data_IF_011159553695
#
_entry.id   IF_011159553695
#
_cell.length_a   1.000
_cell.length_b   1.000
_cell.length_c   1.000
_cell.angle_alpha   90.00
_cell.angle_beta   90.00
_cell.angle_gamma   90.00
#
_symmetry.space_group_name_H-M   'P 1'
#
loop_
_entity.id
_entity.type
_entity.pdbx_description
1 polymer ?
#
# COMPACT_ATOMS: atom_id res chain seq x y z
N UNK A 1 4.28 8.89 17.48
CA UNK A 1 5.81 8.80 17.31
C UNK A 1 5.97 8.89 15.82
N UNK A 2 5.81 10.22 15.25
CA UNK A 2 6.43 10.07 13.61
C UNK A 2 7.75 9.63 13.99
N UNK A 3 7.78 7.84 13.40
CA UNK A 3 8.89 7.26 12.75
C UNK A 3 9.27 8.20 11.34
N UNK A 4 10.08 9.10 11.45
CA UNK A 4 11.00 9.27 9.93
C UNK A 4 12.13 8.15 9.39
N UNK A 5 11.51 7.42 8.90
CA UNK A 5 12.34 6.31 8.85
C UNK A 5 13.38 7.07 7.40
N UNK A 6 14.73 6.64 7.89
CA UNK A 6 16.03 7.30 7.17
C UNK A 6 15.63 6.98 5.42
N UNK A 7 14.99 7.85 5.08
CA UNK A 7 14.87 7.62 3.32
C UNK A 7 16.77 6.97 2.99
N UNK A 8 17.23 7.05 3.62
CA UNK A 8 18.70 6.55 2.68
C UNK A 8 19.03 5.36 2.82
N UNK A 9 18.12 4.28 4.07
CA UNK A 9 18.25 3.13 3.61
C UNK A 9 17.61 2.35 2.37
N UNK A 10 16.75 2.95 2.23
CA UNK A 10 15.46 2.31 1.10
C UNK A 10 15.33 2.97 0.31
N UNK A 11 16.00 3.89 -0.18
CA UNK A 11 16.64 4.53 -1.47
C UNK A 11 17.35 4.22 -2.47
N UNK A 12 16.56 3.41 -3.68
CA UNK A 12 17.59 2.98 -4.57
C UNK A 12 17.75 1.48 -4.59
N UNK A 13 17.38 0.95 -2.93
CA UNK A 13 17.86 -0.37 -2.82
C UNK A 13 16.87 -1.37 -3.42
N UNK A 14 17.66 -2.69 -4.08
CA UNK A 14 16.76 -3.65 -4.33
C UNK A 14 17.18 -4.98 -3.91
N UNK A 15 17.50 -4.43 -2.37
CA UNK A 15 17.36 -6.16 -1.35
C UNK A 15 16.32 -6.40 -1.12
N UNK A 16 15.99 -7.39 -1.38
CA UNK A 16 14.58 -7.55 -0.76
C UNK A 16 14.12 -7.96 0.83
N UNK A 17 15.22 -8.22 1.49
CA UNK A 17 15.09 -8.45 2.97
C UNK A 17 14.29 -7.05 3.72
N UNK A 18 14.40 -5.60 2.63
CA UNK A 18 14.19 -4.52 3.42
C UNK A 18 12.79 -4.27 3.15
N UNK A 19 11.96 -5.06 2.05
CA UNK A 19 10.68 -4.45 1.52
C UNK A 19 9.89 -4.70 3.31
N UNK A 20 9.99 -5.55 4.26
CA UNK A 20 9.01 -5.02 5.87
C UNK A 20 9.93 -3.62 5.69
N UNK A 21 10.91 -3.24 5.80
CA UNK A 21 10.56 -1.47 6.42
C UNK A 21 10.47 -0.52 5.48
N UNK A 22 11.12 -1.21 4.61
CA UNK A 22 10.64 -0.18 2.99
C UNK A 22 9.19 -0.19 2.60
N UNK A 23 8.55 -1.18 2.39
CA UNK A 23 7.49 -1.48 1.92
C UNK A 23 8.15 -2.29 0.48
N UNK A 24 6.62 -2.90 -0.27
CA UNK A 24 6.89 -3.26 -1.70
C UNK A 24 5.53 -2.95 -2.28
N UNK A 25 5.30 -1.94 -2.81
CA UNK A 25 3.85 -1.48 -3.70
C UNK A 25 3.69 -2.63 -4.95
N UNK A 26 2.95 -3.28 -4.93
CA UNK A 26 2.18 -3.89 -5.93
C UNK A 26 0.99 -3.47 -6.88
N UNK A 27 0.62 -3.39 -6.15
CA UNK A 27 -0.92 -2.77 -7.17
C UNK A 27 -0.91 -1.12 -6.61
N UNK A 28 -1.40 -0.44 -8.36
CA UNK A 28 -1.26 0.97 -8.30
C UNK A 28 -2.61 1.15 -9.45
N UNK A 29 -3.42 2.08 -8.60
CA UNK A 29 -4.27 2.71 -9.38
C UNK A 29 -4.67 4.07 -8.96
N UNK A 30 -5.09 4.76 -10.04
CA UNK A 30 -5.22 6.69 -10.02
C UNK A 30 -6.93 6.43 -9.94
N UNK A 31 -6.94 7.25 -9.04
CA UNK A 31 -8.95 7.43 -8.94
C UNK A 31 -8.70 9.23 -9.62
N UNK A 32 -9.29 8.89 -11.35
CA UNK A 32 -8.55 10.22 -12.15
C UNK A 32 -9.58 11.42 -11.78
N UNK A 33 -10.53 11.12 -11.49
CA UNK A 33 -11.50 12.41 -10.50
C UNK A 33 -10.74 13.33 -9.56
N UNK A 34 -10.09 12.73 -8.51
CA UNK A 34 -9.17 13.05 -7.59
C UNK A 34 -7.96 13.63 -7.87
N UNK A 35 -7.44 12.53 -9.00
CA UNK A 35 -5.93 12.89 -9.25
C UNK A 35 -5.09 12.28 -8.02
N UNK A 36 -5.98 10.97 -7.13
CA UNK A 36 -4.87 10.41 -6.05
C UNK A 36 -4.70 8.94 -6.73
N UNK A 37 -3.41 8.57 -5.67
CA UNK A 37 -3.30 7.38 -6.27
C UNK A 37 -2.89 6.40 -5.29
N UNK A 38 -3.47 5.68 -5.68
CA UNK A 38 -4.18 4.17 -4.10
C UNK A 38 -2.74 2.99 -4.63
N UNK A 39 -2.51 2.68 -3.63
CA UNK A 39 -1.53 1.80 -3.56
C UNK A 39 -1.99 0.43 -2.47
N UNK A 40 -1.36 -0.49 -3.33
CA UNK A 40 -1.46 -2.03 -2.47
C UNK A 40 -0.37 -2.19 -2.37
N UNK A 41 0.27 -2.17 -0.67
CA UNK A 41 1.55 -2.50 -0.59
C UNK A 41 1.42 -3.75 0.30
N UNK A 42 2.52 -4.60 0.13
CA UNK A 42 2.76 -6.01 0.59
C UNK A 42 2.65 -5.91 2.40
N UNK A 43 3.35 -5.27 2.70
CA UNK A 43 3.71 -4.82 4.31
C UNK A 43 2.96 -3.85 4.60
N UNK A 44 2.18 -2.44 4.43
CA UNK A 44 1.94 -2.07 4.34
C UNK A 44 0.06 -1.47 4.46
N UNK A 45 -0.44 -2.45 3.52
CA UNK A 45 -1.86 -2.17 3.28
C UNK A 45 -2.05 -1.57 2.39
N UNK A 46 -3.47 -1.18 2.56
CA UNK A 46 -3.76 -0.22 1.49
C UNK A 46 -3.60 1.75 1.83
N UNK A 47 -2.59 1.88 0.69
CA UNK A 47 -2.22 3.45 1.12
C UNK A 47 -2.88 4.38 0.08
N UNK A 48 -3.11 5.40 0.06
CA UNK A 48 -3.09 6.59 -0.71
C UNK A 48 -1.96 7.89 -0.94
N UNK A 49 -1.99 8.35 -1.97
CA UNK A 49 -1.08 9.38 -2.00
C UNK A 49 -2.01 10.33 -2.71
N UNK A 50 -1.68 11.83 -2.35
CA UNK A 50 -2.53 12.89 -3.23
C UNK A 50 -1.50 13.49 -4.18
N UNK A 51 -1.75 13.97 -5.46
CA UNK A 51 -1.39 14.64 -6.83
C UNK A 51 -0.25 15.36 -6.29
N UNK A 52 -0.03 15.96 -4.94
CA UNK A 52 1.19 16.39 -5.30
C UNK A 52 2.53 15.31 -4.56
N UNK A 53 2.03 13.99 -4.61
CA UNK A 53 3.02 13.13 -3.93
C UNK A 53 3.35 12.75 -2.37
N UNK A 54 4.25 12.49 -2.34
CA UNK A 54 4.86 12.64 -0.70
C UNK A 54 4.93 11.54 -0.11
N UNK A 55 4.68 11.04 1.34
CA UNK A 55 4.56 10.24 2.40
C UNK A 55 3.61 9.80 2.13
N UNK A 56 2.81 8.61 1.67
CA UNK A 56 1.34 7.57 1.26
C UNK A 56 0.64 7.72 2.80
N UNK A 57 -0.34 8.09 2.97
CA UNK A 57 -1.39 8.00 4.20
C UNK A 57 -1.85 6.42 3.96
N UNK A 58 -1.78 5.85 5.25
CA UNK A 58 -2.28 4.56 5.70
C UNK A 58 -4.03 3.84 5.90
N UNK A 59 -4.37 3.49 4.75
CA UNK A 59 -6.03 3.61 5.00
C UNK A 59 -6.67 2.29 5.69
N UNK A 60 -6.09 1.28 5.20
CA UNK A 60 -6.28 0.03 6.01
C UNK A 60 -5.08 -0.88 5.72
N UNK A 61 -5.16 -1.88 7.51
CA UNK A 61 -3.80 -2.66 7.45
C UNK A 61 -5.14 -3.78 7.88
N UNK A 62 -6.04 -3.97 7.86
CA UNK A 62 -7.07 -5.22 8.27
C UNK A 62 -8.43 -5.59 7.98
N UNK A 63 -9.06 -6.43 7.88
CA UNK A 63 -10.37 -6.31 7.57
C UNK A 63 -11.16 -5.63 8.69
N UNK A 64 -12.30 -5.66 8.26
CA UNK A 64 -13.37 -5.00 9.07
C UNK A 64 -13.13 -6.14 10.15
N UNK A 65 -13.56 -7.71 10.27
CA UNK A 65 -13.11 -8.24 11.52
C UNK A 65 -11.58 -8.27 12.35
N UNK A 66 -10.99 -7.70 11.93
CA UNK A 66 -9.34 -7.12 12.71
C UNK A 66 -8.63 -8.21 12.25
N UNK A 67 -8.94 -8.94 11.31
CA UNK A 67 -7.91 -9.80 10.53
C UNK A 67 -6.88 -8.97 9.32
N UNK A 68 -5.49 -9.04 9.87
CA UNK A 68 -4.38 -8.57 9.54
C UNK A 68 -4.19 -8.81 8.16
N UNK A 69 -3.69 -7.87 7.26
CA UNK A 69 -3.83 -7.71 5.94
C UNK A 69 -2.29 -9.19 5.56
N UNK A 70 -2.03 -9.90 5.06
CA UNK A 70 -0.58 -10.27 5.03
C UNK A 70 0.36 -9.91 3.53
N UNK A 71 -0.86 -9.90 2.60
CA UNK A 71 -0.10 -9.83 1.51
C UNK A 71 -1.17 -9.13 0.17
N UNK A 72 -1.10 -8.07 0.58
CA UNK A 72 -1.71 -6.77 -0.11
C UNK A 72 -1.21 -7.25 -1.88
N UNK A 73 -2.07 -6.97 -2.58
CA UNK A 73 -1.51 -7.30 -3.63
C UNK A 73 -2.14 -6.17 -5.27
N UNK A 74 -3.35 -6.15 -5.43
CA UNK A 74 -4.34 -5.43 -6.65
C UNK A 74 -5.29 -4.57 -5.62
N UNK A 75 -5.10 -3.49 -6.33
CA UNK A 75 -5.86 -2.24 -6.07
C UNK A 75 -7.00 -2.00 -7.54
N UNK A 76 -8.00 -1.90 -7.68
CA UNK A 76 -8.95 -0.95 -8.74
C UNK A 76 -9.72 -0.17 -7.98
N UNK A 77 -10.38 0.65 -8.55
CA UNK A 77 -11.26 1.69 -8.20
C UNK A 77 -12.29 1.44 -9.26
N UNK A 78 -13.76 1.86 -9.19
CA UNK A 78 -14.54 1.72 -9.99
C UNK A 78 -14.91 3.24 -9.91
N UNK A 79 -14.61 3.91 -11.47
CA UNK A 79 -14.32 5.17 -11.67
C UNK A 79 -16.36 5.82 -11.94
N UNK A 80 -17.01 5.45 -11.61
CA UNK A 80 -18.58 5.56 -11.22
C UNK A 80 -18.59 6.44 -10.03
N UNK A 81 -18.18 5.36 -9.12
CA UNK A 81 -18.85 5.28 -7.44
C UNK A 81 -17.64 6.02 -6.86
N UNK A 82 -16.12 5.47 -6.81
CA UNK A 82 -15.63 5.68 -6.03
C UNK A 82 -15.02 4.36 -5.05
N UNK A 83 -15.56 3.27 -5.30
CA UNK A 83 -15.23 1.87 -4.74
C UNK A 83 -14.12 1.59 -5.17
N UNK A 84 -13.25 1.51 -3.79
CA UNK A 84 -12.07 0.65 -4.07
C UNK A 84 -12.07 -0.84 -3.91
N UNK A 85 -11.70 -1.49 -4.54
CA UNK A 85 -11.41 -2.94 -4.56
C UNK A 85 -10.18 -3.58 -4.73
N UNK A 86 -9.63 -4.42 -3.68
CA UNK A 86 -8.63 -4.56 -3.60
C UNK A 86 -8.26 -6.45 -3.06
N UNK A 87 -6.74 -6.59 -3.23
CA UNK A 87 -7.03 -8.17 -2.93
C UNK A 87 -6.12 -8.51 -1.78
N UNK A 88 -6.07 -9.42 -0.74
CA UNK A 88 -5.26 -10.00 0.17
C UNK A 88 -4.80 -11.32 -0.66
N UNK A 89 -3.91 -11.48 -0.98
CA UNK A 89 -3.23 -12.76 -1.41
C UNK A 89 -3.61 -14.20 -1.21
N UNK A 90 -3.16 -13.70 0.33
CA UNK A 90 -3.00 -14.87 1.43
C UNK A 90 -3.04 -14.30 2.94
N UNK A 91 -4.31 -14.73 3.68
CA UNK A 91 -4.24 -14.08 5.61
C UNK A 91 -3.32 -15.06 6.03
N UNK A 92 -2.28 -16.23 5.44
CA UNK A 92 -1.29 -16.65 6.32
C UNK A 92 0.15 -16.43 6.04
N UNK A 93 0.55 -16.65 4.62
CA UNK A 93 1.68 -16.39 4.28
C UNK A 93 1.78 -14.53 3.64
N UNK A 94 2.90 -14.24 4.54
CA UNK A 94 3.30 -12.59 3.60
C UNK A 94 3.90 -12.83 2.24
N UNK A 95 4.41 -11.69 1.81
CA UNK A 95 5.61 -11.48 0.77
C UNK A 95 7.05 -11.84 1.42
N UNK A 96 7.39 -13.57 0.58
CA UNK A 96 7.99 -14.66 1.04
C UNK A 96 8.20 -15.29 2.43
#
# INVERSE_FOLDING_TARGET
>A
MLDCRDRKLCDGSTDPNKEPICGRPLGLKFDTKKCNLYIADAYFGLLMVGPNGGVAQQLAISSHDGVPFQFLNGVDIDDQNGVIYFTDTSTVYQRR
#
